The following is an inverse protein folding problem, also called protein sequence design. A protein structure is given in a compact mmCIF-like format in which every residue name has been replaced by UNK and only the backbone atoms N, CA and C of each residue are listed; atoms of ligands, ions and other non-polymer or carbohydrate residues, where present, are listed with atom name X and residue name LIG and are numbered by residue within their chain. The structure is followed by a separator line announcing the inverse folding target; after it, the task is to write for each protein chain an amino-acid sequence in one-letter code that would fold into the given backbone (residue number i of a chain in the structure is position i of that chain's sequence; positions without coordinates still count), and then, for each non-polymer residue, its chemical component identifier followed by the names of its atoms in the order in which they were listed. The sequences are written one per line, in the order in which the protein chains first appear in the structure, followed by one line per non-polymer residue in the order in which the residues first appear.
data_IF_714466023273
#
_entry.id   IF_714466023273
#
_cell.length_a   1.000
_cell.length_b   1.000
_cell.length_c   1.000
_cell.angle_alpha   90.00
_cell.angle_beta   90.00
_cell.angle_gamma   90.00
#
_symmetry.space_group_name_H-M   'P 1'
#
loop_
_entity.id
_entity.type
_entity.pdbx_description
1 polymer ?
#
# COMPACT_ATOMS: atom_id res chain seq x y z
N UNK A 1 25.11 12.66 -30.76
CA UNK A 1 23.62 12.59 -29.94
C UNK A 1 23.92 12.87 -28.58
N UNK A 2 25.01 12.96 -28.16
CA UNK A 2 25.23 13.17 -26.77
C UNK A 2 25.73 14.77 -26.43
N UNK A 3 25.63 15.58 -26.84
CA UNK A 3 26.38 17.57 -26.96
C UNK A 3 25.59 18.05 -25.54
N UNK A 4 24.20 17.55 -25.13
CA UNK A 4 23.51 18.45 -24.10
C UNK A 4 23.43 17.66 -22.98
N UNK A 5 23.96 16.27 -22.46
CA UNK A 5 23.67 15.86 -21.03
C UNK A 5 23.96 16.94 -20.31
N UNK A 6 24.86 17.32 -20.56
CA UNK A 6 24.82 18.76 -19.20
C UNK A 6 25.48 19.92 -19.79
N UNK A 7 25.30 20.58 -18.94
CA UNK A 7 24.70 22.07 -20.21
C UNK A 7 24.81 23.29 -18.80
N UNK A 8 25.87 24.35 -18.75
CA UNK A 8 26.30 25.34 -17.84
C UNK A 8 25.17 26.68 -18.36
N UNK A 9 24.64 27.50 -17.50
CA UNK A 9 23.84 28.84 -17.71
C UNK A 9 23.67 29.54 -18.80
N UNK A 10 25.15 29.53 -19.43
CA UNK A 10 25.17 30.51 -20.41
C UNK A 10 25.06 29.78 -21.79
N UNK A 11 25.51 28.43 -21.84
CA UNK A 11 25.12 27.64 -22.95
C UNK A 11 23.59 27.25 -23.30
N UNK A 12 23.12 27.34 -21.88
CA UNK A 12 21.24 27.11 -21.95
C UNK A 12 20.43 28.66 -22.45
N UNK A 13 21.00 29.39 -21.95
CA UNK A 13 20.44 31.27 -22.65
C UNK A 13 20.72 31.11 -24.15
N UNK A 14 22.05 30.74 -25.00
CA UNK A 14 22.54 30.91 -26.13
C UNK A 14 21.99 29.80 -26.87
N UNK A 15 21.25 28.43 -26.12
CA UNK A 15 21.08 27.31 -26.81
C UNK A 15 19.65 26.63 -26.67
N UNK A 16 18.66 27.53 -26.22
CA UNK A 16 17.50 27.31 -25.46
C UNK A 16 16.64 26.40 -25.80
N UNK A 17 16.39 26.51 -27.93
CA UNK A 17 15.91 25.83 -28.10
C UNK A 17 16.23 24.41 -28.51
N UNK A 18 17.78 24.11 -28.82
CA UNK A 18 18.12 22.95 -28.96
C UNK A 18 18.63 21.68 -28.19
N UNK A 19 18.40 22.62 -26.98
CA UNK A 19 18.48 21.93 -25.50
C UNK A 19 17.18 21.47 -24.87
N UNK A 20 16.09 22.03 -25.69
CA UNK A 20 14.54 21.87 -25.13
C UNK A 20 14.18 20.35 -25.97
N UNK A 21 14.48 20.88 -27.24
CA UNK A 21 14.65 19.70 -28.02
C UNK A 21 15.20 18.28 -28.19
N UNK A 22 16.74 18.59 -27.53
CA UNK A 22 17.34 17.24 -26.67
C UNK A 22 16.76 16.44 -25.22
N UNK A 23 15.92 17.46 -24.67
CA UNK A 23 15.64 17.03 -23.25
C UNK A 23 14.36 16.02 -23.51
N UNK A 24 13.91 16.42 -24.83
CA UNK A 24 12.79 15.85 -25.29
C UNK A 24 12.84 13.98 -25.27
N UNK A 25 14.23 13.85 -25.52
CA UNK A 25 14.68 12.84 -25.90
C UNK A 25 15.28 11.78 -24.66
N UNK A 26 16.22 12.72 -23.86
CA UNK A 26 17.08 12.58 -22.89
C UNK A 26 16.82 13.85 -22.03
N UNK A 27 16.59 13.61 -20.76
CA UNK A 27 16.81 14.59 -19.31
C UNK A 27 18.01 15.08 -19.65
N UNK A 28 17.96 16.71 -19.66
CA UNK A 28 19.29 17.44 -19.89
C UNK A 28 19.46 18.03 -18.37
N UNK A 29 20.28 17.53 -17.90
CA UNK A 29 20.75 18.39 -16.33
C UNK A 29 21.72 20.27 -16.73
N UNK A 30 21.08 21.09 -16.02
CA UNK A 30 21.40 22.18 -16.03
C UNK A 30 22.33 22.67 -14.49
N UNK A 31 23.66 23.06 -14.92
CA UNK A 31 24.25 23.17 -14.15
C UNK A 31 24.86 24.89 -13.89
N UNK A 32 25.36 25.54 -11.98
CA UNK A 32 25.41 26.85 -11.88
C UNK A 32 26.29 26.83 -11.05
N UNK A 33 27.52 27.73 -10.96
CA UNK A 33 28.20 27.55 -10.30
C UNK A 33 28.85 26.13 -9.99
N UNK A 34 29.45 25.56 -10.90
CA UNK A 34 29.58 23.87 -10.65
C UNK A 34 28.74 22.77 -10.13
N UNK A 35 27.75 23.17 -9.42
CA UNK A 35 26.46 22.42 -8.94
C UNK A 35 25.58 22.35 -10.32
N UNK A 36 24.55 20.90 -10.07
CA UNK A 36 23.90 20.81 -10.94
C UNK A 36 22.48 21.42 -10.28
N UNK A 37 21.96 22.21 -10.92
CA UNK A 37 20.69 23.05 -10.89
C UNK A 37 19.61 23.04 -10.76
N UNK A 38 19.03 22.43 -12.50
CA UNK A 38 17.71 22.19 -12.25
C UNK A 38 18.08 20.98 -13.64
N UNK A 39 16.79 19.86 -13.77
CA UNK A 39 16.82 19.12 -14.90
C UNK A 39 15.65 19.44 -15.96
N UNK A 40 15.92 19.87 -17.01
CA UNK A 40 14.97 19.79 -18.42
C UNK A 40 14.83 18.15 -18.79
N UNK A 41 13.54 17.66 -18.43
CA UNK A 41 12.88 16.97 -18.54
C UNK A 41 11.44 17.03 -19.75
N UNK A 42 11.37 15.77 -20.88
CA UNK A 42 10.15 15.76 -21.61
C UNK A 42 9.35 15.86 -20.49
N UNK A 43 7.81 15.84 -20.84
CA UNK A 43 6.21 16.00 -20.33
C UNK A 43 6.36 14.65 -19.92
N UNK A 44 6.85 13.31 -20.27
CA UNK A 44 6.66 12.33 -20.68
C UNK A 44 7.57 11.53 -19.16
N UNK A 45 8.72 11.70 -19.31
CA UNK A 45 9.59 11.56 -18.23
C UNK A 45 9.33 12.29 -16.95
N UNK A 46 8.61 13.21 -17.06
CA UNK A 46 8.17 13.80 -15.97
C UNK A 46 6.75 13.59 -15.08
N UNK A 47 5.49 13.36 -16.18
CA UNK A 47 4.80 12.42 -16.00
C UNK A 47 4.81 10.94 -15.47
N UNK A 48 6.41 10.45 -15.99
CA UNK A 48 6.42 9.45 -15.58
C UNK A 48 7.15 9.04 -13.98
N UNK A 49 7.55 9.97 -13.75
CA UNK A 49 8.25 10.60 -12.15
C UNK A 49 7.33 10.45 -11.81
N UNK A 50 5.86 11.30 -11.73
CA UNK A 50 4.47 11.35 -10.88
C UNK A 50 3.76 9.96 -10.54
N UNK A 51 4.07 8.96 -11.41
CA UNK A 51 3.60 7.53 -11.65
C UNK A 51 3.00 7.24 -10.09
N UNK A 52 1.88 7.09 -9.26
CA UNK A 52 0.96 6.84 -8.16
C UNK A 52 0.90 5.28 -8.51
N UNK A 53 0.98 4.70 -6.78
CA UNK A 53 1.23 3.76 -7.23
C UNK A 53 0.48 2.39 -7.66
N UNK A 54 -0.13 3.10 -8.07
CA UNK A 54 -1.65 2.54 -8.86
C UNK A 54 -1.22 1.98 -10.08
N UNK A 55 -0.47 3.03 -10.58
CA UNK A 55 -0.44 2.83 -11.94
C UNK A 55 1.23 1.24 -12.43
N UNK A 56 1.24 0.83 -11.31
CA UNK A 56 2.03 -0.15 -11.48
C UNK A 56 1.45 -1.36 -11.12
N UNK A 57 0.21 -1.63 -10.55
CA UNK A 57 -0.80 -2.62 -10.21
C UNK A 57 -1.90 -3.38 -11.42
N UNK A 58 -1.43 -4.59 -11.55
CA UNK A 58 -2.25 -5.05 -12.91
C UNK A 58 -3.69 -4.80 -12.74
N UNK A 59 -4.28 -4.44 -13.70
CA UNK A 59 -5.87 -4.43 -13.17
C UNK A 59 -6.61 -5.49 -12.91
N UNK A 60 -6.15 -6.99 -13.35
CA UNK A 60 -6.41 -8.30 -13.45
C UNK A 60 -6.45 -8.76 -12.61
N UNK A 61 -5.48 -8.22 -11.25
CA UNK A 61 -4.64 -8.79 -9.90
C UNK A 61 -5.72 -9.02 -9.18
N UNK A 62 -5.42 -10.45 -8.73
CA UNK A 62 -7.12 -10.80 -7.52
C UNK A 62 -7.51 -9.84 -6.47
N UNK A 63 -6.72 -9.32 -6.04
CA UNK A 63 -6.56 -7.89 -5.14
C UNK A 63 -7.26 -6.37 -5.38
N UNK A 64 -6.98 -6.50 -6.72
CA UNK A 64 -7.84 -5.09 -7.44
C UNK A 64 -9.38 -5.73 -7.95
N UNK A 65 -9.48 -6.89 -8.25
CA UNK A 65 -11.26 -7.14 -8.29
C UNK A 65 -11.88 -7.19 -6.93
N UNK A 66 -10.93 -7.72 -6.14
CA UNK A 66 -11.53 -8.25 -5.14
C UNK A 66 -11.81 -6.90 -3.97
N UNK A 67 -11.07 -5.63 -4.09
CA UNK A 67 -10.87 -4.43 -2.77
C UNK A 67 -12.80 -4.21 -3.20
N UNK A 68 -13.22 -3.45 -4.09
CA UNK A 68 -14.51 -2.81 -4.01
C UNK A 68 -15.64 -3.59 -3.24
N UNK A 69 -15.62 -5.11 -3.18
CA UNK A 69 -16.58 -5.58 -2.39
C UNK A 69 -15.79 -6.05 -0.87
N UNK A 70 -14.32 -5.85 -0.57
CA UNK A 70 -13.72 -5.66 0.71
C UNK A 70 -14.36 -4.22 1.45
N UNK A 71 -14.31 -3.36 0.75
CA UNK A 71 -14.54 -1.75 0.93
C UNK A 71 -15.87 -1.62 1.00
N UNK A 72 -16.95 -2.07 0.34
CA UNK A 72 -18.31 -2.23 0.64
C UNK A 72 -18.94 -2.67 2.24
N UNK A 73 -18.21 -3.81 2.41
CA UNK A 73 -18.38 -4.67 3.45
C UNK A 73 -17.96 -3.99 4.97
N UNK A 74 -16.93 -3.22 4.33
CA UNK A 74 -16.25 -2.31 5.99
C UNK A 74 -17.06 -1.30 6.11
N UNK A 75 -17.82 -0.51 4.80
CA UNK A 75 -18.53 0.61 4.72
C UNK A 75 -19.76 0.17 5.32
N UNK A 76 -20.28 -1.01 5.30
CA UNK A 76 -21.39 -1.63 5.67
C UNK A 76 -21.48 -1.57 7.49
N UNK A 77 -19.82 -1.91 8.04
CA UNK A 77 -19.97 -2.10 9.23
C UNK A 77 -19.15 -1.57 9.76
N UNK A 78 -19.37 0.22 9.67
CA UNK A 78 -17.93 1.35 9.91
C UNK A 78 -18.17 1.38 11.92
N UNK A 79 -19.50 0.69 12.20
CA UNK A 79 -19.62 0.74 13.67
C UNK A 79 -19.04 -0.23 14.17
N UNK A 80 -18.47 -1.34 13.58
CA UNK A 80 -17.67 -2.40 14.41
C UNK A 80 -16.16 -1.94 14.18
N UNK A 81 -16.33 -0.49 13.45
CA UNK A 81 -14.58 -0.33 13.62
C UNK A 81 -13.98 1.41 14.35
N UNK A 82 -14.62 1.73 15.33
CA UNK A 82 -14.26 3.04 15.62
C UNK A 82 -13.27 2.83 16.08
N UNK A 83 -12.77 3.86 15.72
CA UNK A 83 -11.27 4.43 16.29
C UNK A 83 -11.01 4.49 17.64
N UNK A 84 -10.09 3.55 18.25
CA UNK A 84 -9.68 3.60 19.94
C UNK A 84 -9.26 5.05 19.81
N UNK A 85 -8.84 5.39 21.10
CA UNK A 85 -7.89 6.56 21.46
C UNK A 85 -6.65 6.52 21.59
N UNK A 86 -5.85 6.79 20.60
CA UNK A 86 -4.22 6.84 20.32
C UNK A 86 -3.61 6.00 19.17
N UNK A 87 -4.59 5.30 18.35
CA UNK A 87 -4.67 4.28 17.12
C UNK A 87 -4.18 5.96 16.15
N UNK A 88 -3.06 5.49 15.39
CA UNK A 88 -2.52 6.19 14.61
C UNK A 88 -2.67 5.92 13.08
N UNK A 89 -2.99 4.31 13.08
CA UNK A 89 -3.66 3.93 11.66
C UNK A 89 -4.90 3.59 11.73
N UNK A 90 -5.95 4.12 10.52
CA UNK A 90 -7.01 4.17 10.70
C UNK A 90 -7.19 2.41 10.56
N UNK A 91 -8.85 2.31 11.64
CA UNK A 91 -9.41 0.58 11.35
C UNK A 91 -9.05 -0.06 10.38
N UNK A 92 -9.64 0.91 9.33
CA UNK A 92 -9.97 -0.05 7.80
C UNK A 92 -9.06 -0.50 7.44
N UNK A 93 -7.77 0.77 7.22
CA UNK A 93 -5.87 0.31 7.32
C UNK A 93 -5.87 -0.97 7.65
N UNK A 94 -6.02 -1.10 8.70
CA UNK A 94 -5.43 -1.72 9.59
C UNK A 94 -5.98 -3.54 9.57
N UNK A 95 -7.48 -3.43 9.00
CA UNK A 95 -8.09 -4.67 8.56
C UNK A 95 -7.32 -5.18 6.87
N UNK A 96 -7.17 -4.13 6.12
CA UNK A 96 -6.30 -4.40 5.18
C UNK A 96 -4.71 -5.09 5.13
N UNK A 97 -4.34 -4.76 5.69
CA UNK A 97 -3.16 -5.02 6.51
C UNK A 97 -3.55 -6.58 6.89
N UNK A 98 -4.25 -6.97 7.94
CA UNK A 98 -4.59 -8.38 8.66
C UNK A 98 -4.47 -9.29 7.15
N UNK A 99 -5.58 -8.69 6.26
CA UNK A 99 -6.59 -9.66 5.07
C UNK A 99 -5.12 -9.63 4.54
N UNK A 100 -3.81 -9.31 4.31
CA UNK A 100 -2.46 -9.32 3.37
C UNK A 100 -2.11 -10.31 4.41
N UNK A 101 -2.15 -10.50 5.89
CA UNK A 101 -1.51 -11.25 6.29
C UNK A 101 -1.88 -12.54 6.71
N UNK A 102 -3.20 -12.51 6.24
CA UNK A 102 -4.39 -13.94 6.14
C UNK A 102 -3.83 -14.34 4.79
N UNK A 103 -4.06 -13.45 3.63
CA UNK A 103 -4.09 -13.56 2.22
C UNK A 103 -2.39 -14.26 1.70
N UNK A 104 -1.45 -13.61 2.03
CA UNK A 104 -0.60 -14.31 1.51
C UNK A 104 0.77 -15.16 3.11
N UNK A 105 -0.49 -15.98 4.11
CA UNK A 105 0.46 -16.11 5.08
C UNK A 105 2.08 -15.81 5.51
N UNK A 106 1.34 -14.25 6.10
CA UNK A 106 3.08 -13.64 6.01
C UNK A 106 3.09 -13.76 7.90
N UNK A 107 4.22 -14.40 8.31
CA UNK A 107 4.28 -15.00 9.40
C UNK A 107 4.51 -14.12 10.54
N UNK A 108 4.76 -12.83 10.08
CA UNK A 108 4.89 -12.06 11.70
C UNK A 108 4.63 -10.88 11.13
N UNK A 109 4.11 -9.60 12.18
CA UNK A 109 4.36 -8.21 11.87
C UNK A 109 5.20 -7.71 11.46
N UNK A 110 6.24 -8.08 11.97
CA UNK A 110 7.95 -7.78 11.44
C UNK A 110 8.05 -7.68 9.60
N UNK A 111 7.71 -8.76 9.34
CA UNK A 111 7.47 -9.49 7.90
C UNK A 111 6.47 -8.61 7.20
N UNK A 112 5.33 -8.31 7.31
CA UNK A 112 4.41 -7.86 7.27
C UNK A 112 4.87 -5.56 7.19
N UNK A 113 5.45 -5.62 8.01
CA UNK A 113 5.94 -4.06 8.05
C UNK A 113 7.03 -3.97 6.66
N UNK A 114 8.01 -5.47 6.95
CA UNK A 114 8.83 -5.55 5.45
C UNK A 114 8.16 -5.44 4.24
N UNK A 115 7.08 -5.90 4.64
CA UNK A 115 6.19 -6.13 2.91
C UNK A 115 5.72 -4.72 2.28
N UNK A 116 4.60 -3.70 3.71
CA UNK A 116 4.43 -2.52 3.14
C UNK A 116 5.71 -1.58 2.90
N UNK A 117 6.78 -1.99 3.14
CA UNK A 117 7.97 -1.08 2.62
C UNK A 117 8.62 -1.44 1.22
N UNK A 118 8.75 -2.28 0.74
CA UNK A 118 8.80 -2.56 -0.51
C UNK A 118 7.73 -3.42 -1.90
N UNK A 119 6.92 -3.47 -1.12
CA UNK A 119 5.78 -4.35 -2.05
C UNK A 119 4.79 -3.44 -2.46
N UNK A 120 4.73 -2.80 -3.38
CA UNK A 120 3.52 -1.79 -4.01
C UNK A 120 2.23 -2.47 -4.01
N UNK A 121 2.19 -3.48 -4.26
CA UNK A 121 0.86 -3.87 -4.03
C UNK A 121 0.15 -4.01 -2.68
N UNK A 122 1.39 -4.42 -1.97
CA UNK A 122 0.90 -4.32 -0.37
C UNK A 122 0.69 -2.78 -0.07
N UNK A 123 0.88 -2.17 -0.50
CA UNK A 123 1.29 -0.67 -0.25
C UNK A 123 -0.46 -0.02 -0.96
N UNK A 124 -0.52 0.20 -2.04
CA UNK A 124 -1.51 0.29 -3.11
C UNK A 124 -2.93 -0.12 -1.87
N UNK A 125 -2.77 -1.98 -2.18
CA UNK A 125 -4.08 -2.31 -1.30
C UNK A 125 -4.54 -1.80 0.34
N UNK A 126 -3.28 -1.26 0.68
CA UNK A 126 -3.76 -0.85 2.12
C UNK A 126 -3.96 0.58 2.06
N UNK A 127 -3.74 1.19 1.11
CA UNK A 127 -3.79 3.11 0.56
C UNK A 127 -2.68 3.53 0.98
N UNK A 128 -1.40 3.28 1.19
CA UNK A 128 -0.33 3.77 1.31
C UNK A 128 0.24 4.24 -0.29
N UNK A 129 0.66 5.72 -0.22
CA UNK A 129 1.25 5.98 -1.93
C UNK A 129 2.36 5.49 -2.26
N UNK A 130 3.29 6.09 -3.24
CA UNK A 130 4.40 5.51 -3.76
C UNK A 130 5.78 5.93 -2.80
N UNK A 131 5.83 7.31 -2.42
CA UNK A 131 6.76 7.86 -1.55
C UNK A 131 6.65 8.01 0.13
N UNK A 132 5.05 7.88 0.83
CA UNK A 132 4.76 7.70 2.12
C UNK A 132 5.62 6.68 2.59
N UNK A 133 6.07 7.54 4.14
CA UNK A 133 6.35 6.87 5.29
C UNK A 133 5.73 5.52 5.71
N UNK A 134 6.21 4.16 5.95
CA UNK A 134 5.06 3.52 6.81
C UNK A 134 5.30 3.98 7.89
N UNK A 135 4.29 3.52 8.90
CA UNK A 135 4.80 3.72 10.28
C UNK A 135 5.54 2.94 10.74
N UNK A 136 5.98 3.33 12.13
CA UNK A 136 7.02 2.26 12.85
C UNK A 136 6.75 1.03 13.62
N UNK A 137 7.32 0.40 13.15
CA UNK A 137 7.11 -1.36 13.13
C UNK A 137 6.37 -0.96 15.11
N UNK A 138 6.79 -0.56 16.11
CA UNK A 138 6.03 -0.30 17.56
C UNK A 138 4.79 0.25 17.25
N UNK A 139 4.02 1.30 16.27
CA UNK A 139 2.56 1.68 16.03
C UNK A 139 2.17 0.75 14.95
N UNK A 140 3.04 -0.06 14.25
CA UNK A 140 1.83 -1.28 13.77
C UNK A 140 1.55 -2.26 14.34
N UNK A 141 2.55 -2.94 15.09
CA UNK A 141 1.94 -4.08 16.21
C UNK A 141 1.07 -3.72 17.37
N UNK A 142 1.27 -2.12 18.23
CA UNK A 142 0.53 -1.86 19.19
C UNK A 142 -1.23 -1.58 18.21
N UNK A 143 -1.08 -0.91 17.11
CA UNK A 143 -2.40 -0.69 16.61
C UNK A 143 -3.12 -1.70 15.93
N UNK A 144 -2.35 -3.20 15.80
CA UNK A 144 -2.69 -3.76 15.20
C UNK A 144 -3.53 -4.93 16.60
N UNK A 145 -2.46 -5.12 17.62
CA UNK A 145 -3.15 -5.93 19.06
C UNK A 145 -4.23 -5.04 19.17
N UNK A 146 -4.55 -3.34 19.43
CA UNK A 146 -5.86 -2.82 19.62
C UNK A 146 -6.76 -3.34 18.89
N UNK A 147 -6.89 -3.40 17.63
CA UNK A 147 -7.86 -3.92 16.19
C UNK A 147 -7.94 -5.42 16.69
N UNK A 148 -7.04 -6.09 17.19
CA UNK A 148 -7.56 -7.89 17.07
C UNK A 148 -8.06 -7.86 18.63
N UNK A 149 -7.53 -7.01 19.66
CA UNK A 149 -8.91 -7.25 20.54
C UNK A 149 -10.35 -6.36 20.47
N UNK A 150 -10.58 -6.27 19.91
CA UNK A 150 -12.16 -5.86 19.43
C UNK A 150 -12.46 -7.01 18.68
N UNK A 151 -13.49 -7.90 19.21
CA UNK A 151 -14.18 -8.55 18.83
C UNK A 151 -14.80 -8.75 17.43
N UNK A 152 -15.69 -7.21 17.80
CA UNK A 152 -16.49 -7.27 16.34
C UNK A 152 -15.75 -7.25 15.10
N UNK A 153 -14.69 -5.93 14.94
CA UNK A 153 -13.51 -6.22 14.13
C UNK A 153 -12.93 -7.23 13.68
N UNK A 154 -12.68 -8.34 14.41
CA UNK A 154 -11.75 -9.94 14.00
C UNK A 154 -13.21 -10.79 13.25
N UNK A 155 -14.57 -10.49 14.36
CA UNK A 155 -15.46 -10.72 13.30
C UNK A 155 -15.54 -10.26 11.68
N UNK A 156 -15.45 -9.24 11.89
CA UNK A 156 -15.91 -8.37 10.37
C UNK A 156 -14.92 -9.53 9.37
N UNK A 157 -13.33 -9.27 9.92
CA UNK A 157 -12.45 -9.72 9.34
C UNK A 157 -13.24 -11.42 8.98
N UNK A 158 -13.47 -12.09 9.73
CA UNK A 158 -13.83 -13.39 8.93
C UNK A 158 -15.14 -13.25 8.06
N UNK A 159 -16.07 -12.52 8.41
CA UNK A 159 -16.67 -12.42 7.46
C UNK A 159 -16.65 -12.18 5.99
N UNK A 160 -15.36 -10.68 5.88
CA UNK A 160 -15.05 -10.20 4.72
C UNK A 160 -14.08 -11.82 3.95
N UNK A 161 -13.48 -12.62 4.84
CA UNK A 161 -12.71 -14.22 3.94
C UNK A 161 -14.06 -15.06 3.77
N UNK A 162 -15.03 -14.88 4.50
CA UNK A 162 -16.36 -15.41 4.12
C UNK A 162 -16.92 -15.75 2.60
N UNK A 163 -17.55 -14.12 2.44
CA UNK A 163 -17.94 -13.76 1.63
C UNK A 163 -17.33 -12.77 0.64
N UNK A 164 -16.32 -12.87 0.28
CA UNK A 164 -15.32 -11.98 -0.22
C UNK A 164 -14.51 -13.30 -1.07
N UNK A 165 -13.68 -14.20 -0.26
CA UNK A 165 -12.55 -15.10 -0.66
C UNK A 165 -13.10 -16.19 -0.86
N UNK A 166 -13.86 -16.82 0.01
CA UNK A 166 -14.36 -18.21 -0.01
C UNK A 166 -14.44 -18.90 -0.69
N UNK A 167 -15.34 -18.48 -1.70
CA UNK A 167 -15.98 -18.78 -3.30
C UNK A 167 -15.13 -18.15 -4.58
N UNK A 168 -14.35 -17.56 -4.16
CA UNK A 168 -12.88 -17.23 -5.14
C UNK A 168 -11.61 -17.55 -5.24
N UNK A 169 -11.50 -18.32 -4.09
CA UNK A 169 -10.37 -18.76 -3.93
C UNK A 169 -9.65 -19.79 -4.74
N UNK A 170 -10.26 -20.41 -5.05
CA UNK A 170 -10.39 -21.54 -6.41
C UNK A 170 -9.67 -21.26 -7.93
N UNK A 171 -9.60 -19.61 -8.04
CA UNK A 171 -9.75 -19.35 -9.40
C UNK A 171 -8.37 -18.17 -9.32
N UNK A 172 -7.93 -18.05 -7.65
CA UNK A 172 -6.75 -17.04 -7.10
C UNK A 172 -5.58 -18.09 -6.28
N UNK A 173 -4.90 -18.50 -7.42
CA UNK A 173 -3.50 -19.38 -6.72
C UNK A 173 -2.65 -18.50 -6.10
N UNK A 174 -2.94 -17.55 -6.28
CA UNK A 174 -1.60 -16.57 -5.56
C UNK A 174 -1.60 -15.78 -4.22
N UNK A 175 -3.12 -16.72 -3.59
CA UNK A 175 -3.50 -16.53 -1.90
C UNK A 175 -3.10 -18.04 -1.34
N UNK A 176 -2.35 -18.09 -0.40
CA UNK A 176 -2.77 -19.06 0.24
C UNK A 176 -2.93 -18.24 1.83
N UNK A 177 -4.30 -18.97 1.83
CA UNK A 177 -5.07 -18.06 3.66
C UNK A 177 -4.27 -18.97 4.31
N UNK A 178 -4.10 -18.29 5.37
CA UNK A 178 -3.48 -18.76 6.87
C UNK A 178 -4.81 -18.87 7.75
N UNK A 179 -5.76 -19.81 7.47
CA UNK A 179 -6.78 -20.57 8.08
C UNK A 179 -6.69 -20.15 9.80
N UNK A 180 -5.02 -20.96 10.09
CA UNK A 180 -4.93 -21.45 11.28
C UNK A 180 -4.54 -19.77 12.51
N UNK A 181 -4.28 -18.95 11.44
CA UNK A 181 -4.28 -17.59 12.02
C UNK A 181 -5.38 -17.17 12.42
N UNK A 182 -6.78 -16.81 11.47
CA UNK A 182 -7.81 -16.27 11.44
C UNK A 182 -8.62 -16.95 12.34
N UNK A 183 -8.07 -18.48 12.85
CA UNK A 183 -8.77 -19.09 14.00
C UNK A 183 -8.30 -18.99 15.45
N UNK A 184 -6.73 -18.75 15.07
CA UNK A 184 -5.99 -17.82 16.62
C UNK A 184 -6.74 -16.52 16.82
N UNK A 185 -7.17 -15.87 16.00
CA UNK A 185 -7.36 -14.93 16.09
C UNK A 185 -8.90 -14.82 16.89
N UNK A 186 -10.08 -15.75 16.14
CA UNK A 186 -11.52 -15.95 16.36
C UNK A 186 -10.90 -16.49 18.04
N UNK A 187 -10.20 -17.62 18.55
CA UNK A 187 -10.25 -18.35 20.19
C UNK A 187 -9.87 -17.50 20.59
N UNK A 188 -9.10 -16.14 20.81
CA UNK A 188 -9.36 -15.42 21.95
C UNK A 188 -10.39 -14.66 22.64
N UNK A 189 -11.38 -14.49 21.35
CA UNK A 189 -13.01 -14.24 22.19
C UNK A 189 -13.70 -15.11 22.30
N UNK A 190 -13.78 -16.07 22.01
CA UNK A 190 -14.11 -17.31 22.29
C UNK A 190 -14.71 -17.82 23.96
N UNK A 191 -13.58 -17.40 25.03
CA UNK A 191 -13.45 -17.48 26.07
C UNK A 191 -14.57 -16.89 27.09
N UNK A 192 -14.83 -15.76 26.32
CA UNK A 192 -15.81 -14.52 26.91
C UNK A 192 -17.64 -15.04 26.77
N UNK A 193 -17.85 -15.94 26.44
CA UNK A 193 -19.25 -16.66 26.59
C UNK A 193 -19.56 -17.95 27.25
N UNK A 194 -18.38 -18.11 28.01
CA UNK A 194 -18.84 -19.31 28.91
C UNK A 194 -19.15 -18.59 30.29
N UNK A 195 -19.32 -17.56 30.87
CA UNK A 195 -19.26 -17.23 32.40
C UNK A 195 -20.98 -16.96 32.44
N UNK A 196 -21.60 -17.25 31.99
CA UNK A 196 -22.72 -17.02 32.13
C UNK A 196 -23.45 -17.92 31.74
N UNK A 197 -24.44 -19.00 32.89
CA UNK A 197 -25.48 -19.95 33.49
C UNK A 197 -25.25 -20.41 34.84
#
# INVERSE_FOLDING_TARGET
MERYSKVGMQELDQRLSKIVEAARKKPVSVYRYGAPWVWIVSQEDWQGALKEVSSYIPAGHSLVLLRPQIDEVLDQHRDALLAEPGMLIAPQTLVHILLLQLLYSVPSEQQLHEQLNYNLLFRWFVGLGLNQKVWSIHVLNRDIATLLNNPRAVQLIQKIIGEVFCGALLHMPEFSLNFALLHTWLARHSHLSTTGN
#
